data_IF_790570369302
#
_entry.id   IF_790570369302
#
_cell.length_a   1.000
_cell.length_b   1.000
_cell.length_c   1.000
_cell.angle_alpha   90.00
_cell.angle_beta   90.00
_cell.angle_gamma   90.00
#
_symmetry.space_group_name_H-M   'P 1'
#
loop_
_entity.id
_entity.type
_entity.pdbx_description
1 polymer ?
#
# COMPACT_ATOMS: atom_id res chain seq x y z
N UNK A 1 12.73 -0.46 -16.57
CA UNK A 1 11.41 0.38 -15.87
C UNK A 1 10.48 1.26 -17.10
N UNK A 2 9.24 1.80 -16.42
CA UNK A 2 8.45 2.76 -16.96
C UNK A 2 7.72 3.95 -16.23
N UNK A 3 8.48 3.86 -14.76
CA UNK A 3 7.96 4.91 -13.65
C UNK A 3 8.10 6.35 -14.54
N UNK A 4 6.78 6.90 -14.31
CA UNK A 4 6.29 8.46 -14.59
C UNK A 4 6.71 9.28 -13.06
N UNK A 5 7.07 9.68 -13.13
CA UNK A 5 6.55 11.29 -11.76
C UNK A 5 5.19 11.76 -11.99
N UNK A 6 4.81 11.35 -10.41
CA UNK A 6 2.99 11.22 -10.86
C UNK A 6 3.34 11.30 -9.49
N UNK A 7 1.99 12.00 -8.63
CA UNK A 7 1.81 12.42 -7.23
C UNK A 7 0.93 10.83 -7.33
N UNK A 8 1.16 9.84 -6.37
CA UNK A 8 0.49 8.84 -5.75
C UNK A 8 -0.26 8.69 -4.81
N UNK A 9 -1.54 8.65 -4.49
CA UNK A 9 -2.21 8.55 -3.44
C UNK A 9 -3.12 7.21 -3.03
N UNK A 10 -2.80 6.35 -1.48
CA UNK A 10 -3.43 4.93 -1.41
C UNK A 10 -4.59 5.22 -0.20
N UNK A 11 -5.73 5.25 -0.66
CA UNK A 11 -6.62 4.98 0.59
C UNK A 11 -6.59 3.57 1.01
N UNK A 12 -6.26 3.58 3.04
CA UNK A 12 -5.79 2.62 3.53
C UNK A 12 -6.79 1.62 3.70
N UNK A 13 -8.00 2.25 3.31
CA UNK A 13 -9.23 1.30 3.89
C UNK A 13 -10.05 1.04 2.50
N UNK A 14 -9.51 0.82 1.37
CA UNK A 14 -9.79 0.29 0.09
C UNK A 14 -8.73 -0.62 -0.82
N UNK A 15 -7.89 -1.17 0.48
CA UNK A 15 -6.90 -2.30 -0.35
C UNK A 15 -6.31 -3.12 0.91
N UNK A 16 -7.03 -4.37 0.52
CA UNK A 16 -6.11 -5.78 1.06
C UNK A 16 -5.21 -6.99 0.79
N UNK A 17 -5.14 -7.79 1.20
CA UNK A 17 -4.28 -8.74 0.79
C UNK A 17 -4.78 -10.37 1.42
N UNK A 18 -4.31 -10.97 0.70
CA UNK A 18 -4.67 -12.23 0.84
C UNK A 18 -3.74 -13.43 1.72
N UNK A 19 -4.41 -14.19 2.61
CA UNK A 19 -3.70 -15.22 3.21
C UNK A 19 -3.05 -16.39 2.25
N UNK A 20 -1.78 -16.85 2.50
CA UNK A 20 -1.52 -18.07 1.59
C UNK A 20 0.21 -18.59 1.60
N UNK A 21 0.26 -20.04 2.41
CA UNK A 21 1.62 -20.43 2.30
C UNK A 21 1.92 -19.33 3.70
N UNK A 22 3.23 -18.87 3.09
CA UNK A 22 4.22 -18.16 4.19
C UNK A 22 3.41 -16.57 4.04
N UNK A 23 2.37 -16.15 3.52
CA UNK A 23 1.92 -14.88 3.27
C UNK A 23 0.46 -14.88 4.58
N UNK A 24 1.05 -13.79 5.50
CA UNK A 24 0.26 -13.59 6.77
C UNK A 24 -0.58 -12.36 6.38
N UNK A 25 -1.34 -12.49 5.55
CA UNK A 25 -2.50 -10.99 4.83
C UNK A 25 -2.21 -9.85 6.14
N UNK A 26 -2.76 -10.15 6.97
CA UNK A 26 -2.50 -9.05 8.21
C UNK A 26 -1.04 -8.25 7.42
N UNK A 27 -0.14 -8.72 8.52
CA UNK A 27 1.56 -8.81 7.88
C UNK A 27 1.93 -7.83 7.02
N UNK A 28 1.61 -8.91 5.99
CA UNK A 28 1.97 -8.31 4.53
C UNK A 28 1.49 -6.58 3.95
N UNK A 29 0.25 -6.58 4.13
CA UNK A 29 -0.78 -5.60 4.08
C UNK A 29 -0.13 -4.24 4.93
N UNK A 30 0.38 -4.63 6.31
CA UNK A 30 1.00 -3.69 7.04
C UNK A 30 1.91 -2.85 6.27
N UNK A 31 3.22 -4.22 6.17
CA UNK A 31 4.66 -3.83 5.58
C UNK A 31 4.60 -3.12 4.00
N UNK A 32 3.09 -3.63 3.20
CA UNK A 32 3.00 -3.32 1.79
C UNK A 32 3.10 -1.70 1.90
N UNK A 33 2.24 -1.06 2.66
CA UNK A 33 1.46 0.17 3.06
C UNK A 33 2.80 0.90 3.81
N UNK A 34 3.75 0.51 4.66
CA UNK A 34 4.68 0.91 5.30
C UNK A 34 6.02 1.40 3.96
N UNK A 35 6.11 0.29 3.13
CA UNK A 35 6.75 0.58 2.52
C UNK A 35 6.44 1.61 0.88
N UNK A 36 5.01 1.47 0.83
CA UNK A 36 4.69 2.61 -0.21
C UNK A 36 4.89 4.14 0.31
N UNK A 37 4.53 4.19 1.64
CA UNK A 37 4.65 5.47 2.67
C UNK A 37 6.37 6.05 2.79
N UNK A 38 7.34 4.58 2.81
CA UNK A 38 8.58 4.82 2.88
C UNK A 38 9.14 5.25 1.59
N UNK A 39 8.64 5.27 0.52
CA UNK A 39 8.88 5.43 -0.78
C UNK A 39 8.43 6.54 -1.54
N UNK A 40 7.45 7.31 -0.65
CA UNK A 40 7.20 8.47 -0.75
C UNK A 40 5.57 8.55 -1.12
N UNK A 41 4.56 7.59 -1.30
CA UNK A 41 3.44 7.12 -1.59
C UNK A 41 2.41 7.72 -0.52
N UNK A 42 1.53 8.59 -0.35
CA UNK A 42 0.65 9.19 0.35
C UNK A 42 -0.34 8.04 0.71
N UNK A 43 -0.51 7.40 1.67
CA UNK A 43 -1.26 7.03 1.97
C UNK A 43 -2.30 7.84 3.11
N UNK A 44 -3.37 7.35 2.90
CA UNK A 44 -4.53 8.16 3.76
C UNK A 44 -5.65 7.67 3.81
N UNK A 45 -6.57 7.74 4.75
CA UNK A 45 -7.63 6.91 5.54
C UNK A 45 -8.93 7.24 4.55
N UNK A 46 -9.59 8.45 3.39
CA UNK A 46 -10.31 8.80 2.92
C UNK A 46 -10.11 9.30 1.59
N UNK A 47 -10.56 9.34 0.52
CA UNK A 47 -10.31 10.07 -0.63
C UNK A 47 -12.01 10.85 -0.64
N UNK A 48 -11.67 12.04 -0.80
CA UNK A 48 -12.77 13.11 -0.73
C UNK A 48 -13.25 13.12 -2.27
#
# INVERSE_FOLDING_TARGET
EKNKEKRLIVPINSVETYDGGTHDGDLINLFALYNMHTSGIEIVDRIK
#
